data_IF_878423546950
#
_entry.id   IF_878423546950
#
_cell.length_a   1.000
_cell.length_b   1.000
_cell.length_c   1.000
_cell.angle_alpha   90.00
_cell.angle_beta   90.00
_cell.angle_gamma   90.00
#
_symmetry.space_group_name_H-M   'P 1'
#
loop_
_entity.id
_entity.type
_entity.pdbx_description
1 polymer ?
#
# COMPACT_ATOMS: atom_id res chain seq x y z
N UNK A 1 27.42 -34.72 -47.44
CA UNK A 1 26.58 -34.49 -46.35
C UNK A 1 26.85 -33.53 -46.09
N UNK A 2 25.64 -33.02 -45.20
CA UNK A 2 25.35 -31.52 -44.39
C UNK A 2 26.17 -31.56 -43.93
N UNK A 3 27.40 -29.93 -43.54
CA UNK A 3 28.39 -29.57 -42.21
C UNK A 3 27.02 -28.63 -42.04
N UNK A 4 26.53 -28.80 -40.68
CA UNK A 4 25.85 -28.14 -39.67
C UNK A 4 26.48 -27.05 -39.62
N UNK A 5 26.08 -25.19 -39.54
CA UNK A 5 27.14 -24.46 -38.92
C UNK A 5 26.36 -24.25 -37.30
N UNK A 6 27.16 -24.53 -36.53
CA UNK A 6 26.70 -24.25 -35.30
C UNK A 6 26.87 -22.67 -35.40
N UNK A 7 25.56 -21.67 -34.85
CA UNK A 7 25.62 -19.98 -34.59
C UNK A 7 26.19 -20.32 -33.13
N UNK A 8 27.37 -19.59 -32.96
CA UNK A 8 27.50 -19.21 -31.52
C UNK A 8 27.47 -17.79 -30.88
N UNK A 9 26.14 -18.11 -30.56
CA UNK A 9 25.70 -16.99 -29.84
C UNK A 9 26.40 -16.35 -28.71
N UNK A 10 27.41 -15.36 -28.66
CA UNK A 10 28.18 -14.71 -28.04
C UNK A 10 27.81 -14.09 -27.07
N UNK A 11 27.35 -14.35 -25.55
CA UNK A 11 26.96 -13.96 -24.70
C UNK A 11 27.49 -12.77 -23.71
N UNK A 12 26.97 -11.64 -24.68
CA UNK A 12 28.02 -10.04 -24.20
C UNK A 12 27.62 -10.09 -22.87
N UNK A 13 28.36 -10.38 -21.80
CA UNK A 13 28.15 -9.42 -20.43
C UNK A 13 28.21 -8.70 -20.06
N UNK A 14 26.48 -7.64 -19.66
CA UNK A 14 26.66 -6.66 -19.04
C UNK A 14 27.09 -6.45 -18.21
N UNK A 15 28.14 -5.31 -18.20
CA UNK A 15 28.94 -5.27 -16.63
C UNK A 15 27.92 -4.42 -15.97
N UNK A 16 27.39 -5.04 -14.98
CA UNK A 16 26.84 -4.81 -13.80
C UNK A 16 27.39 -3.61 -12.80
N UNK A 17 27.51 -2.29 -13.55
CA UNK A 17 27.93 -1.46 -12.07
C UNK A 17 27.55 -1.61 -11.07
N UNK A 18 28.40 -1.57 -9.86
CA UNK A 18 27.82 -1.26 -8.99
C UNK A 18 27.25 0.07 -8.34
N UNK A 19 25.57 -0.22 -7.95
CA UNK A 19 24.84 0.98 -7.85
C UNK A 19 26.63 1.75 -6.66
N UNK A 20 26.13 3.15 -6.27
CA UNK A 20 27.49 3.98 -5.67
C UNK A 20 26.95 3.60 -4.42
N UNK A 21 27.52 2.97 -3.36
CA UNK A 21 27.22 2.82 -1.87
C UNK A 21 26.88 4.20 -1.06
N UNK A 22 25.72 4.23 -0.49
CA UNK A 22 25.22 5.75 0.56
C UNK A 22 26.45 5.86 1.43
N UNK A 23 27.03 7.07 1.34
CA UNK A 23 28.10 7.30 2.37
C UNK A 23 26.55 8.02 3.90
N UNK A 24 27.73 7.60 4.75
CA UNK A 24 27.21 7.58 6.41
C UNK A 24 26.31 9.07 6.30
N UNK A 25 26.77 9.88 5.49
CA UNK A 25 25.98 11.30 5.58
C UNK A 25 24.67 11.09 5.09
N UNK A 26 24.17 10.57 3.84
CA UNK A 26 23.27 10.17 2.91
C UNK A 26 22.14 9.63 4.04
N UNK A 27 22.85 8.49 4.54
CA UNK A 27 22.03 7.51 5.13
C UNK A 27 21.14 8.07 6.29
N UNK A 28 21.97 8.89 6.98
CA UNK A 28 21.58 9.56 8.21
C UNK A 28 20.33 10.93 7.15
N UNK A 29 20.78 11.24 6.56
CA UNK A 29 20.20 12.54 6.09
C UNK A 29 18.48 11.74 5.71
N UNK A 30 18.73 10.64 4.66
CA UNK A 30 17.37 9.79 4.72
C UNK A 30 16.82 9.59 5.73
N UNK A 31 17.47 8.92 6.86
CA UNK A 31 16.67 8.68 7.87
C UNK A 31 16.08 9.81 8.82
N UNK A 32 16.43 10.82 8.32
CA UNK A 32 16.10 11.88 9.22
C UNK A 32 14.83 12.13 8.35
N UNK A 33 15.10 12.26 7.10
CA UNK A 33 13.51 12.55 5.80
C UNK A 33 12.70 11.42 6.29
N UNK A 34 12.62 10.29 6.49
CA UNK A 34 11.94 9.58 6.88
C UNK A 34 11.26 9.54 8.52
N UNK A 35 12.39 10.14 8.93
CA UNK A 35 11.57 10.43 10.61
C UNK A 35 10.32 11.79 10.33
N UNK A 36 10.88 12.73 9.65
CA UNK A 36 9.74 13.92 9.23
C UNK A 36 8.22 13.61 8.76
N UNK A 37 8.83 12.47 7.82
CA UNK A 37 7.46 12.23 7.19
C UNK A 37 6.59 11.27 7.81
N UNK A 38 7.14 10.40 9.33
CA UNK A 38 6.41 9.95 10.12
C UNK A 38 5.46 10.93 10.40
N UNK A 39 6.33 12.04 11.24
CA UNK A 39 5.74 13.09 12.45
C UNK A 39 4.57 13.91 11.36
N UNK A 40 4.64 13.43 10.04
CA UNK A 40 3.88 14.34 9.62
C UNK A 40 2.68 13.92 8.80
N UNK A 41 2.65 12.70 9.23
CA UNK A 41 1.48 11.98 8.93
C UNK A 41 0.76 11.46 10.38
N UNK A 42 1.38 11.32 11.40
CA UNK A 42 1.09 11.13 12.92
C UNK A 42 0.37 12.36 13.24
N UNK A 43 0.80 13.64 12.98
CA UNK A 43 -0.02 15.55 13.16
C UNK A 43 -0.83 15.41 12.13
N UNK A 44 -1.03 14.83 10.60
CA UNK A 44 -2.60 15.01 9.71
C UNK A 44 -3.18 13.65 10.45
N UNK A 45 -2.81 12.82 10.97
CA UNK A 45 -3.79 11.96 11.47
C UNK A 45 -4.63 12.68 12.35
N UNK A 46 -3.85 13.04 13.33
CA UNK A 46 -3.90 13.96 14.76
C UNK A 46 -5.03 14.69 14.59
N UNK A 47 -4.74 15.96 13.50
CA UNK A 47 -5.51 16.61 13.09
C UNK A 47 -6.75 16.83 12.33
N UNK A 48 -6.84 15.93 11.30
CA UNK A 48 -7.86 15.49 10.13
C UNK A 48 -8.12 14.58 10.64
N UNK A 49 -8.65 13.95 11.81
CA UNK A 49 -9.97 13.23 12.43
C UNK A 49 -11.21 12.77 11.57
N UNK A 50 -11.59 14.27 11.47
CA UNK A 50 -13.11 13.96 10.56
C UNK A 50 -12.88 13.51 9.38
N UNK A 51 -11.87 14.37 7.94
CA UNK A 51 -11.06 13.99 7.29
C UNK A 51 -10.78 12.65 6.66
N UNK A 52 -10.48 11.51 7.61
CA UNK A 52 -10.01 10.16 7.92
C UNK A 52 -11.29 9.79 8.04
N UNK A 53 -12.01 10.02 8.62
CA UNK A 53 -13.40 9.26 9.41
C UNK A 53 -13.95 8.79 7.66
N UNK A 54 -14.14 10.03 6.92
CA UNK A 54 -14.80 10.31 6.33
C UNK A 54 -13.99 9.71 4.45
N UNK A 55 -12.88 9.43 4.29
CA UNK A 55 -12.43 8.31 3.75
C UNK A 55 -12.35 7.20 4.66
N UNK A 56 -12.54 6.54 5.65
CA UNK A 56 -12.77 5.67 6.04
C UNK A 56 -14.25 5.02 5.54
N UNK A 57 -15.16 6.37 5.87
CA UNK A 57 -16.56 5.97 5.23
C UNK A 57 -16.53 5.16 3.91
N UNK A 58 -15.88 5.98 2.55
CA UNK A 58 -15.70 6.09 1.34
C UNK A 58 -14.97 4.77 1.12
N UNK A 59 -13.93 4.39 1.76
CA UNK A 59 -13.53 2.73 1.47
C UNK A 59 -14.28 1.51 1.99
N UNK A 60 -15.25 1.85 3.03
CA UNK A 60 -16.14 0.77 3.24
C UNK A 60 -17.28 0.50 2.25
N UNK A 61 -17.93 1.94 1.68
CA UNK A 61 -18.84 2.14 0.61
C UNK A 61 -18.20 1.23 -0.65
N UNK A 62 -17.16 1.58 -0.79
CA UNK A 62 -16.71 0.58 -2.24
C UNK A 62 -16.41 -0.82 -1.56
N UNK A 63 -15.83 -1.13 -0.57
CA UNK A 63 -15.09 -2.07 0.10
C UNK A 63 -16.29 -2.91 0.17
N UNK A 64 -17.17 -3.02 0.48
CA UNK A 64 -18.34 -3.85 0.93
C UNK A 64 -19.20 -4.87 -0.37
N UNK A 65 -19.07 -3.25 -1.20
CA UNK A 65 -20.13 -3.83 -2.68
C UNK A 65 -19.46 -4.77 -3.37
N UNK A 66 -17.90 -4.66 -3.50
CA UNK A 66 -16.90 -5.48 -3.75
C UNK A 66 -16.69 -6.78 -3.31
N UNK A 67 -16.73 -6.89 -2.07
CA UNK A 67 -16.62 -8.34 -1.07
C UNK A 67 -18.21 -8.73 -1.25
N UNK A 68 -19.16 -8.00 -1.19
CA UNK A 68 -20.61 -8.98 -1.66
C UNK A 68 -20.57 -9.57 -2.84
N UNK A 69 -20.45 -8.65 -3.73
CA UNK A 69 -20.01 -9.07 -5.44
C UNK A 69 -19.27 -10.34 -5.18
N UNK A 70 -18.48 -10.42 -4.46
CA UNK A 70 -17.23 -11.63 -4.72
C UNK A 70 -17.78 -12.49 -3.83
N UNK A 71 -18.12 -12.97 -3.13
CA UNK A 71 -18.49 -13.97 -2.18
C UNK A 71 -20.31 -14.53 -2.23
N UNK A 72 -21.20 -13.42 -2.46
CA UNK A 72 -22.42 -14.15 -2.49
C UNK A 72 -22.81 -13.80 -4.36
N UNK A 73 -22.36 -15.10 -5.27
CA UNK A 73 -23.16 -15.16 -6.38
C UNK A 73 -24.67 -15.46 -6.66
N UNK A 74 -24.92 -15.87 -5.47
CA UNK A 74 -26.40 -15.80 -5.97
C UNK A 74 -27.47 -14.60 -5.89
N UNK A 75 -27.90 -14.26 -6.65
CA UNK A 75 -28.80 -13.02 -7.17
C UNK A 75 -29.62 -12.59 -6.01
N UNK A 76 -30.27 -13.10 -5.47
CA UNK A 76 -31.65 -12.48 -4.15
C UNK A 76 -30.55 -12.44 -2.87
N UNK A 77 -29.54 -13.58 -2.49
CA UNK A 77 -29.03 -12.67 -1.41
C UNK A 77 -27.83 -12.13 -1.60
N UNK A 78 -27.59 -11.68 -2.80
CA UNK A 78 -26.78 -10.64 -3.41
C UNK A 78 -27.12 -8.88 -3.34
N UNK A 79 -28.63 -9.06 -3.45
CA UNK A 79 -29.22 -7.89 -3.49
C UNK A 79 -29.48 -7.73 -1.81
N UNK A 80 -30.09 -8.79 -1.02
CA UNK A 80 -30.17 -8.32 -0.06
C UNK A 80 -29.13 -8.12 1.06
N UNK A 81 -27.92 -8.46 0.84
CA UNK A 81 -26.67 -8.16 1.48
C UNK A 81 -26.22 -7.18 1.18
N UNK A 82 -26.43 -6.52 0.02
CA UNK A 82 -26.25 -4.87 -0.68
C UNK A 82 -27.40 -4.30 0.32
N UNK A 83 -28.74 -4.27 0.83
CA UNK A 83 -29.42 -3.63 1.47
C UNK A 83 -28.75 -3.98 3.53
N UNK A 84 -28.63 -4.52 3.77
CA UNK A 84 -27.91 -4.55 4.75
C UNK A 84 -26.10 -4.45 5.13
N UNK A 85 -25.58 -3.94 4.01
CA UNK A 85 -24.26 -3.20 3.57
C UNK A 85 -24.22 -1.94 4.82
N UNK A 86 -24.83 -1.59 4.74
CA UNK A 86 -24.65 -0.19 5.83
C UNK A 86 -25.18 -0.94 7.22
N UNK A 87 -25.64 -1.58 7.62
CA UNK A 87 -25.67 -1.60 9.59
C UNK A 87 -24.60 -2.25 9.85
N UNK A 88 -23.40 -2.92 9.16
CA UNK A 88 -22.04 -2.78 10.08
C UNK A 88 -21.26 -1.67 10.14
N UNK A 89 -21.72 -0.56 9.40
CA UNK A 89 -20.60 0.78 8.85
C UNK A 89 -20.36 1.54 10.42
N UNK A 90 -21.57 1.57 11.26
CA UNK A 90 -20.59 2.59 12.67
C UNK A 90 -19.69 1.98 13.27
N UNK A 91 -19.93 0.36 13.28
CA UNK A 91 -18.87 -0.08 14.24
C UNK A 91 -17.64 -0.33 13.12
N UNK A 92 -17.59 -0.96 12.34
CA UNK A 92 -16.71 -0.86 11.33
C UNK A 92 -16.06 0.68 11.46
N UNK A 93 -16.75 1.78 11.36
CA UNK A 93 -16.05 2.99 11.30
C UNK A 93 -14.86 3.69 12.80
N UNK A 94 -15.75 2.38 13.88
CA UNK A 94 -14.89 2.94 14.82
C UNK A 94 -13.50 2.10 15.30
N UNK A 95 -13.88 0.85 14.77
CA UNK A 95 -12.68 0.32 14.94
C UNK A 95 -11.51 0.18 13.66
N UNK A 96 -11.94 0.57 12.51
CA UNK A 96 -11.36 1.33 11.52
C UNK A 96 -10.09 2.81 12.21
N UNK A 97 -11.41 3.77 12.70
CA UNK A 97 -10.42 4.96 13.32
C UNK A 97 -9.46 4.37 14.27
N UNK A 98 -9.57 3.53 15.40
CA UNK A 98 -8.71 3.05 16.34
C UNK A 98 -7.50 1.98 16.09
N UNK A 99 -8.21 1.58 14.82
CA UNK A 99 -6.79 0.79 13.67
C UNK A 99 -5.81 1.95 13.16
N UNK A 100 -6.47 3.49 12.76
CA UNK A 100 -5.45 4.02 12.18
C UNK A 100 -5.02 5.16 12.87
N UNK A 101 -5.65 5.61 13.38
CA UNK A 101 -5.14 6.19 15.47
C UNK A 101 -3.72 5.57 15.44
N UNK A 102 -3.65 3.95 15.81
CA UNK A 102 -2.53 3.21 16.51
C UNK A 102 -1.36 3.09 14.86
N UNK A 103 -1.61 2.70 13.96
CA UNK A 103 -0.82 1.82 12.87
C UNK A 103 -0.75 3.01 11.75
N UNK A 104 -1.79 4.12 11.05
CA UNK A 104 -1.75 4.65 9.97
C UNK A 104 -0.33 5.44 9.67
N UNK A 105 0.32 6.55 10.42
CA UNK A 105 1.80 6.90 10.22
C UNK A 105 2.46 5.87 9.92
N UNK A 106 2.82 4.75 10.77
CA UNK A 106 4.13 3.91 10.72
C UNK A 106 3.93 2.41 9.26
N UNK A 107 2.49 2.46 9.38
CA UNK A 107 2.45 1.39 8.06
C UNK A 107 2.40 2.45 6.82
N UNK A 108 2.32 3.53 6.64
CA UNK A 108 2.21 4.34 5.51
C UNK A 108 3.76 4.83 5.47
N UNK A 109 4.58 5.44 6.40
CA UNK A 109 5.91 5.96 6.45
C UNK A 109 6.74 4.46 5.46
N UNK A 110 6.13 3.27 6.29
CA UNK A 110 7.62 2.17 6.22
C UNK A 110 7.13 1.48 4.61
N UNK A 111 5.59 2.09 4.13
CA UNK A 111 5.45 1.36 2.52
C UNK A 111 6.03 2.35 1.93
N UNK A 112 5.95 3.83 2.21
CA UNK A 112 6.77 5.27 1.12
C UNK A 112 7.98 4.78 1.08
N UNK A 113 8.80 4.03 2.16
CA UNK A 113 10.46 4.66 2.23
C UNK A 113 10.56 3.28 1.43
N UNK A 114 9.67 1.88 1.74
CA UNK A 114 10.11 0.82 0.44
C UNK A 114 9.74 1.19 -0.50
N UNK A 115 9.25 2.13 -1.13
CA UNK A 115 8.73 2.83 -2.66
C UNK A 115 9.98 3.43 -3.14
N UNK A 116 10.62 4.08 -2.02
CA UNK A 116 12.05 5.02 -2.49
C UNK A 116 13.67 4.57 -2.40
N UNK A 117 12.97 3.33 -1.54
CA UNK A 117 14.53 2.43 -1.56
C UNK A 117 14.53 1.35 -3.20
N UNK A 118 15.03 2.27 -3.92
CA UNK A 118 15.37 1.28 -4.86
C UNK A 118 16.15 0.54 -4.85
N UNK A 119 15.92 -0.90 -5.01
CA UNK A 119 16.04 -2.48 -4.87
C UNK A 119 17.27 -2.50 -6.11
#
# INVERSE_FOLDING_TARGET
MASSKMLTTKKETVKIVPLPELTSEEKLFQKQRMRDVYLLLENLTLKEEATIKLIIDCLYDVGIINLINKKIQNRPLNKLAKMMASTPKPIFKILAWRWVRKNLSNKVTNWLNNKVKFK
#
